data_IF_839162284594
#
_entry.id   IF_839162284594
#
_cell.length_a   1.000
_cell.length_b   1.000
_cell.length_c   1.000
_cell.angle_alpha   90.00
_cell.angle_beta   90.00
_cell.angle_gamma   90.00
#
_symmetry.space_group_name_H-M   'P 1'
#
loop_
_entity.id
_entity.type
_entity.pdbx_description
1 polymer ?
#
# COMPACT_ATOMS: atom_id res chain seq x y z
N UNK A 1 -7.49 12.74 -13.44
CA UNK A 1 -6.54 12.16 -13.52
C UNK A 1 -6.92 10.19 -12.85
N UNK A 2 -6.54 9.44 -13.48
CA UNK A 2 -7.19 8.01 -12.67
C UNK A 2 -5.84 7.03 -13.04
N UNK A 3 -4.92 6.29 -12.52
CA UNK A 3 -4.07 5.27 -12.75
C UNK A 3 -4.17 4.03 -11.82
N UNK A 4 -4.46 2.80 -12.30
CA UNK A 4 -4.92 1.87 -11.57
C UNK A 4 -3.40 0.73 -11.43
N UNK A 5 -3.49 0.45 -10.15
CA UNK A 5 -2.06 -0.71 -10.43
C UNK A 5 -2.98 -2.05 -9.58
N UNK A 6 -2.31 -3.52 -10.22
CA UNK A 6 -2.77 -4.64 -10.53
C UNK A 6 -1.18 -5.46 -10.30
N UNK A 7 -1.73 -6.23 -9.05
CA UNK A 7 -0.29 -7.34 -9.40
C UNK A 7 -0.77 -8.26 -10.22
N UNK A 8 0.27 -8.40 -11.17
CA UNK A 8 -0.22 -8.82 -12.55
C UNK A 8 0.97 -10.36 -12.09
N UNK A 9 1.30 -10.28 -11.17
CA UNK A 9 1.42 -11.62 -10.68
C UNK A 9 2.03 -11.12 -9.18
N UNK A 10 1.63 -11.79 -8.36
CA UNK A 10 1.82 -11.90 -6.35
C UNK A 10 2.86 -11.78 -6.26
N UNK A 11 4.06 -12.46 -6.44
CA UNK A 11 5.31 -12.86 -6.13
C UNK A 11 6.27 -11.52 -6.56
N UNK A 12 6.61 -10.94 -5.80
CA UNK A 12 7.89 -9.84 -5.81
C UNK A 12 9.01 -9.93 -5.00
N UNK A 13 9.67 -8.85 -5.50
CA UNK A 13 11.23 -8.77 -4.94
C UNK A 13 11.32 -9.20 -3.91
N UNK A 14 10.31 -8.71 -3.15
CA UNK A 14 10.18 -9.13 -1.21
C UNK A 14 10.57 -10.56 -0.98
N UNK A 15 9.86 -11.51 -1.72
CA UNK A 15 10.18 -12.98 -1.60
C UNK A 15 11.77 -13.14 -2.08
N UNK A 16 12.46 -12.38 -2.33
CA UNK A 16 13.86 -12.86 -2.10
C UNK A 16 14.79 -12.46 -1.04
N UNK A 17 13.71 -11.55 -0.41
CA UNK A 17 14.45 -10.99 0.73
C UNK A 17 14.01 -11.77 2.23
N UNK A 18 12.60 -12.43 2.05
CA UNK A 18 12.09 -13.11 3.03
C UNK A 18 11.42 -14.27 2.34
N UNK A 19 11.87 -15.65 2.98
CA UNK A 19 11.04 -16.96 2.51
C UNK A 19 9.50 -16.64 3.16
N UNK A 20 9.26 -16.38 4.16
CA UNK A 20 7.89 -15.89 4.92
C UNK A 20 7.12 -14.89 4.44
N UNK A 21 7.28 -14.24 3.33
CA UNK A 21 6.26 -13.45 2.54
C UNK A 21 5.21 -14.22 1.53
N UNK A 22 4.39 -12.98 1.74
CA UNK A 22 3.16 -13.79 0.83
C UNK A 22 3.49 -14.42 -0.66
N UNK A 23 2.94 -15.24 -0.68
CA UNK A 23 3.49 -16.34 -2.03
C UNK A 23 2.25 -15.79 -3.20
N UNK A 24 0.98 -15.77 -2.67
CA UNK A 24 -0.19 -16.07 -2.85
C UNK A 24 -0.61 -17.32 -4.02
N UNK A 25 0.10 -18.65 -3.04
CA UNK A 25 -0.20 -19.88 -3.34
C UNK A 25 -1.40 -20.39 -2.71
N UNK A 26 -2.43 -19.70 -1.75
CA UNK A 26 -3.40 -19.93 -0.94
C UNK A 26 -4.62 -19.21 -2.09
N UNK A 27 -4.26 -18.46 -3.17
CA UNK A 27 -5.50 -17.85 -4.20
C UNK A 27 -6.10 -19.04 -5.00
N UNK A 28 -7.14 -19.54 -5.22
CA UNK A 28 -7.77 -20.10 -6.23
C UNK A 28 -7.16 -19.87 -7.26
N UNK A 29 -6.65 -20.74 -8.49
CA UNK A 29 -6.94 -20.51 -9.48
C UNK A 29 -7.91 -19.77 -10.52
N UNK A 30 -9.05 -20.39 -10.56
CA UNK A 30 -10.06 -19.26 -10.67
C UNK A 30 -9.87 -17.77 -10.82
N UNK A 31 -9.34 -17.08 -9.75
CA UNK A 31 -9.50 -16.07 -9.23
C UNK A 31 -8.14 -15.31 -9.63
N UNK A 32 -6.89 -16.28 -9.96
CA UNK A 32 -5.78 -15.59 -10.54
C UNK A 32 -5.93 -16.01 -12.31
N UNK A 33 -6.67 -16.65 -12.68
CA UNK A 33 -7.05 -16.45 -13.77
C UNK A 33 -7.75 -14.55 -14.46
N UNK A 34 -8.43 -14.41 -13.48
CA UNK A 34 -9.17 -13.20 -13.98
C UNK A 34 -8.22 -11.76 -13.41
N UNK A 35 -7.19 -12.07 -13.10
CA UNK A 35 -6.29 -10.78 -13.34
C UNK A 35 -6.60 -10.52 -14.64
N UNK A 36 -5.61 -10.89 -15.83
CA UNK A 36 -5.25 -10.14 -17.24
C UNK A 36 -6.58 -9.73 -17.40
N UNK A 37 -7.60 -10.64 -17.37
CA UNK A 37 -8.93 -10.03 -17.94
C UNK A 37 -9.45 -8.52 -16.88
N UNK A 38 -9.29 -8.25 -15.75
CA UNK A 38 -9.25 -7.31 -14.59
C UNK A 38 -8.60 -6.11 -15.45
N UNK A 39 -7.27 -6.14 -15.45
CA UNK A 39 -6.38 -5.56 -16.31
C UNK A 39 -7.15 -4.70 -17.71
N UNK A 40 -7.25 -6.02 -18.56
CA UNK A 40 -8.26 -5.63 -19.65
C UNK A 40 -9.07 -4.73 -20.16
N UNK A 41 -10.27 -4.69 -19.05
CA UNK A 41 -11.30 -4.28 -18.68
C UNK A 41 -10.78 -2.61 -18.26
N UNK A 42 -10.08 -2.55 -17.06
CA UNK A 42 -9.30 -1.54 -16.77
C UNK A 42 -8.70 -0.74 -17.86
N UNK A 43 -7.97 -1.13 -19.06
CA UNK A 43 -7.61 -0.17 -20.13
C UNK A 43 -8.63 -0.25 -21.14
N UNK A 44 -9.46 -0.58 -21.78
CA UNK A 44 -10.88 -0.63 -22.12
C UNK A 44 -11.64 0.40 -21.52
N UNK A 45 -11.78 0.71 -20.18
CA UNK A 45 -12.11 1.94 -19.56
C UNK A 45 -11.80 3.25 -20.07
N UNK A 46 -10.29 2.80 -20.30
CA UNK A 46 -9.64 4.00 -20.67
C UNK A 46 -8.73 4.53 -19.55
N UNK A 47 -8.39 3.75 -19.00
CA UNK A 47 -7.53 4.03 -17.33
C UNK A 47 -5.80 3.63 -17.62
N UNK A 48 -4.99 4.59 -17.24
CA UNK A 48 -3.88 3.91 -17.10
C UNK A 48 -3.68 2.59 -16.11
N UNK A 49 -3.28 2.00 -16.53
CA UNK A 49 -2.88 0.27 -16.07
C UNK A 49 -1.32 -0.16 -15.63
N UNK A 50 -1.49 0.26 -14.61
CA UNK A 50 0.28 -0.37 -14.14
C UNK A 50 0.06 -1.94 -13.90
N UNK A 51 0.51 -2.85 -14.63
CA UNK A 51 0.68 -4.64 -14.35
C UNK A 51 1.84 -4.60 -13.59
N UNK A 52 2.21 -4.47 -12.61
CA UNK A 52 3.07 -4.78 -11.87
C UNK A 52 3.45 -6.72 -11.37
N UNK A 53 5.02 -6.85 -12.04
CA UNK A 53 5.81 -8.18 -11.96
C UNK A 53 6.70 -8.13 -10.87
N UNK A 54 7.81 -7.53 -10.66
CA UNK A 54 9.21 -7.43 -9.78
C UNK A 54 8.72 -6.41 -8.45
N UNK A 55 7.65 -5.11 -8.85
CA UNK A 55 6.79 -4.80 -7.48
C UNK A 55 5.53 -4.98 -7.40
N UNK A 56 5.34 -4.56 -6.19
CA UNK A 56 3.52 -4.76 -5.63
C UNK A 56 2.98 -3.33 -6.34
N UNK A 57 1.44 -3.73 -6.71
CA UNK A 57 0.57 -2.23 -6.97
C UNK A 57 1.05 -1.47 -6.34
N UNK A 58 1.08 -1.93 -4.98
CA UNK A 58 1.46 -0.63 -3.55
C UNK A 58 2.45 0.10 -4.17
N UNK A 59 3.73 -0.45 -4.27
CA UNK A 59 4.68 0.20 -4.61
C UNK A 59 4.44 1.30 -5.89
N UNK A 60 3.65 0.78 -6.77
CA UNK A 60 3.68 1.56 -8.15
C UNK A 60 2.21 2.83 -7.38
N UNK A 61 1.46 2.38 -6.50
CA UNK A 61 0.75 3.40 -6.14
C UNK A 61 1.33 4.82 -5.23
N UNK A 62 2.59 4.14 -4.23
CA UNK A 62 3.30 4.96 -3.62
C UNK A 62 4.13 5.81 -4.57
N UNK A 63 4.86 5.51 -5.63
CA UNK A 63 5.28 5.98 -6.60
C UNK A 63 4.62 7.00 -7.30
N UNK A 64 3.58 6.86 -7.50
CA UNK A 64 2.49 8.10 -8.17
C UNK A 64 2.09 9.33 -7.36
N UNK A 65 2.25 8.50 -6.58
CA UNK A 65 1.69 9.45 -5.42
C UNK A 65 3.01 10.50 -4.80
N UNK A 66 4.20 9.48 -4.67
CA UNK A 66 5.40 10.78 -4.93
C UNK A 66 5.44 11.47 -5.58
N UNK A 67 5.40 11.24 -6.94
CA UNK A 67 5.91 11.49 -8.02
C UNK A 67 4.95 12.90 -8.29
N UNK A 68 3.60 12.70 -8.22
CA UNK A 68 2.71 13.67 -9.04
C UNK A 68 2.55 14.41 -7.53
N UNK A 69 2.47 14.50 -6.27
CA UNK A 69 1.94 15.38 -5.18
C UNK A 69 2.81 16.30 -5.37
N UNK A 70 4.34 16.82 -5.64
CA UNK A 70 4.80 17.99 -6.17
C UNK A 70 4.48 19.06 -6.94
N UNK A 71 3.31 18.41 -7.93
CA UNK A 71 3.22 19.02 -9.25
C UNK A 71 2.15 19.98 -8.40
N UNK A 72 2.57 21.33 -8.85
CA UNK A 72 1.40 22.43 -8.95
C UNK A 72 -0.57 22.53 -9.20
N UNK A 73 -0.56 21.65 -10.59
CA UNK A 73 -1.63 21.37 -11.20
C UNK A 73 -2.52 20.08 -10.25
N UNK A 74 -1.78 19.64 -9.68
CA UNK A 74 -2.56 18.63 -8.45
C UNK A 74 -2.97 19.21 -7.56
N UNK A 75 -4.40 19.19 -6.81
CA UNK A 75 -5.04 19.79 -5.66
C UNK A 75 -4.34 18.99 -4.91
N UNK A 76 -5.33 17.36 -5.42
CA UNK A 76 -4.72 16.63 -4.53
C UNK A 76 -5.04 14.97 -4.83
N UNK A 77 -4.00 14.09 -3.75
CA UNK A 77 -4.43 12.35 -4.30
C UNK A 77 -4.43 11.90 -3.77
N UNK A 78 -5.75 10.99 -3.81
CA UNK A 78 -6.80 10.19 -3.44
C UNK A 78 -6.35 8.58 -3.77
N UNK A 79 -5.30 7.84 -2.67
CA UNK A 79 -5.40 6.52 -2.65
C UNK A 79 -6.58 5.76 -2.68
N UNK A 80 -7.46 4.93 -3.21
CA UNK A 80 -8.35 4.15 -3.29
C UNK A 80 -7.93 2.87 -2.74
N UNK A 81 -7.81 2.40 -1.56
CA UNK A 81 -7.30 1.37 -1.27
C UNK A 81 -7.68 0.96 0.32
N UNK A 82 -8.21 0.02 1.37
CA UNK A 82 -8.75 -0.47 2.01
C UNK A 82 -6.92 -0.92 2.75
N UNK A 83 -6.03 -1.05 2.22
CA UNK A 83 -5.00 -1.80 2.94
C UNK A 83 -3.98 -0.32 3.85
N UNK A 84 -4.04 -0.85 4.95
CA UNK A 84 -3.18 0.09 6.15
C UNK A 84 -1.94 0.79 5.42
N UNK A 85 -0.84 0.16 4.82
CA UNK A 85 0.32 0.13 4.34
C UNK A 85 0.45 1.63 3.62
N UNK A 86 -0.48 2.30 3.01
CA UNK A 86 -0.73 3.09 2.64
C UNK A 86 -0.69 4.20 3.21
N UNK A 87 -1.14 4.12 4.78
CA UNK A 87 -0.81 5.26 5.66
C UNK A 87 0.46 6.03 5.28
N UNK A 88 1.19 5.39 4.96
CA UNK A 88 3.02 5.78 5.21
C UNK A 88 2.97 6.98 3.70
N UNK A 89 2.02 6.87 3.11
CA UNK A 89 1.94 7.36 1.88
C UNK A 89 1.21 8.87 1.95
N UNK A 90 0.43 9.00 3.31
CA UNK A 90 -0.30 10.13 3.34
C UNK A 90 0.55 11.43 3.40
N UNK A 91 -0.05 12.47 3.21
CA UNK A 91 0.93 13.68 3.52
C UNK A 91 -0.02 14.94 4.03
N UNK A 92 -0.31 15.37 4.70
CA UNK A 92 -1.34 16.25 5.43
C UNK A 92 -2.65 15.89 4.35
N UNK A 93 -3.17 16.91 4.11
CA UNK A 93 -4.30 16.56 3.50
C UNK A 93 -4.17 16.75 1.27
N UNK A 94 -2.68 16.57 1.28
CA UNK A 94 -2.59 16.77 0.02
C UNK A 94 -2.35 15.25 -0.42
N UNK A 95 -2.19 13.83 0.16
CA UNK A 95 -2.01 12.76 -0.45
C UNK A 95 -3.11 12.46 1.08
N UNK A 96 -4.23 11.40 0.92
CA UNK A 96 -5.18 10.69 1.42
C UNK A 96 -5.32 9.38 1.22
N UNK A 97 -6.03 9.12 1.84
CA UNK A 97 -6.63 7.83 1.73
C UNK A 97 -8.00 7.87 1.46
N UNK A 98 -8.41 6.95 0.70
CA UNK A 98 -10.23 7.09 0.55
C UNK A 98 -10.98 5.16 0.88
N UNK A 99 -10.79 4.59 1.83
CA UNK A 99 -11.96 3.56 2.26
C UNK A 99 -12.97 3.78 1.50
N UNK A 100 -13.28 3.23 -0.02
CA UNK A 100 -14.60 3.03 -0.26
C UNK A 100 -15.90 2.52 0.35
N UNK A 101 -15.15 1.53 0.88
CA UNK A 101 -16.19 0.47 1.71
C UNK A 101 -16.95 0.86 2.74
N UNK A 102 -16.30 1.82 3.32
CA UNK A 102 -16.74 2.61 4.47
C UNK A 102 -16.74 3.89 4.34
N UNK A 103 -16.70 4.78 3.23
CA UNK A 103 -16.82 5.63 2.89
C UNK A 103 -15.86 7.12 4.15
N UNK A 104 -14.80 6.70 3.76
CA UNK A 104 -14.05 7.40 4.67
C UNK A 104 -12.75 7.70 4.17
N UNK A 105 -12.52 9.01 4.49
CA UNK A 105 -11.25 9.66 4.21
C UNK A 105 -10.12 9.47 5.51
N UNK A 106 -8.57 9.21 5.22
CA UNK A 106 -7.82 9.41 5.75
C UNK A 106 -6.95 10.39 5.55
N UNK A 107 -6.81 11.29 6.24
CA UNK A 107 -5.46 12.19 6.11
C UNK A 107 -4.58 12.33 7.39
N UNK A 108 -3.53 12.96 7.62
CA UNK A 108 -2.32 12.86 8.18
C UNK A 108 -2.99 12.64 9.92
N UNK A 109 -3.83 13.28 10.25
CA UNK A 109 -4.21 13.25 11.77
C UNK A 109 -5.33 12.42 11.95
N UNK A 110 -5.68 11.75 11.09
CA UNK A 110 -6.77 10.67 10.96
C UNK A 110 -5.68 9.24 10.96
N UNK A 111 -4.57 9.06 10.25
CA UNK A 111 -2.90 8.69 10.08
C UNK A 111 -2.96 8.29 11.85
N UNK A 112 -2.84 9.47 12.14
CA UNK A 112 -2.46 9.74 13.94
C UNK A 112 -3.52 9.09 14.53
N UNK A 113 -4.93 9.67 14.81
CA UNK A 113 -5.78 8.76 15.20
C UNK A 113 -5.98 7.02 15.09
N UNK A 114 -6.11 7.14 14.03
CA UNK A 114 -5.76 5.60 14.10
C UNK A 114 -4.88 4.10 14.39
N UNK A 115 -3.87 5.02 14.06
CA UNK A 115 -2.79 3.97 14.43
C UNK A 115 -1.65 4.31 15.31
N UNK A 116 -1.63 5.74 16.02
CA UNK A 116 -0.86 6.66 17.43
C UNK A 116 0.20 6.87 16.96
N UNK A 117 0.98 6.75 15.61
CA UNK A 117 2.00 7.32 14.87
C UNK A 117 1.57 8.38 14.19
N UNK A 118 2.67 8.95 13.24
CA UNK A 118 2.65 9.31 11.93
C UNK A 118 2.74 8.11 10.59
N UNK A 119 2.44 9.15 9.11
CA UNK A 119 3.09 8.30 8.50
C UNK A 119 4.10 7.73 8.29
N UNK A 120 5.65 8.55 8.72
CA UNK A 120 6.65 8.14 8.62
C UNK A 120 6.88 6.85 9.20
N UNK A 121 6.59 6.55 10.43
CA UNK A 121 6.74 5.54 11.25
C UNK A 121 5.75 4.33 11.27
N UNK A 122 5.01 4.41 10.15
CA UNK A 122 4.04 3.25 9.70
C UNK A 122 4.81 1.95 9.37
N UNK A 123 5.72 2.39 8.12
CA UNK A 123 6.79 1.07 8.21
C UNK A 123 7.16 0.21 9.35
N UNK A 124 7.78 1.12 10.51
CA UNK A 124 8.43 0.98 11.61
C UNK A 124 7.27 0.21 12.71
N UNK A 125 6.11 0.62 12.72
CA UNK A 125 4.73 0.29 13.21
C UNK A 125 4.67 -1.09 12.98
N UNK A 126 4.49 -1.61 11.45
CA UNK A 126 4.22 -3.08 11.22
C UNK A 126 5.48 -3.97 10.80
N UNK A 127 6.63 -3.33 11.26
CA UNK A 127 7.94 -4.11 11.47
C UNK A 127 7.94 -4.82 12.59
N UNK A 128 7.44 -3.82 13.61
CA UNK A 128 7.68 -4.29 14.82
C UNK A 128 6.33 -5.12 15.60
N UNK A 129 5.26 -4.74 15.30
CA UNK A 129 3.36 -5.45 15.16
C UNK A 129 3.33 -6.54 14.53
N UNK A 130 4.32 -6.64 13.36
CA UNK A 130 3.73 -7.37 12.10
C UNK A 130 2.59 -7.62 11.36
N UNK A 131 2.88 -7.99 9.90
CA UNK A 131 1.39 -8.40 9.33
C UNK A 131 1.20 -9.52 8.77
N UNK A 132 -0.02 -10.04 9.32
CA UNK A 132 0.08 -11.41 8.91
C UNK A 132 -0.47 -11.47 7.46
N UNK A 133 -1.14 -10.66 6.96
CA UNK A 133 -1.42 -10.54 5.55
C UNK A 133 -0.34 -10.70 4.25
N UNK A 134 0.67 -9.93 4.64
CA UNK A 134 1.90 -10.46 4.09
C UNK A 134 3.11 -11.36 4.27
N UNK A 135 2.33 -12.23 5.23
CA UNK A 135 3.43 -13.22 6.12
C UNK A 135 4.55 -12.07 7.19
N UNK A 136 4.58 -10.90 7.52
CA UNK A 136 5.24 -10.76 8.44
C UNK A 136 5.28 -10.86 9.70
N UNK A 137 6.08 -11.43 10.46
CA UNK A 137 5.80 -12.01 11.72
C UNK A 137 5.76 -10.95 12.72
N UNK A 138 6.22 -9.88 12.58
CA UNK A 138 6.84 -9.37 13.73
C UNK A 138 7.56 -9.53 14.99
N UNK A 139 7.75 -8.46 16.16
CA UNK A 139 8.52 -8.84 17.32
C UNK A 139 7.82 -9.55 18.16
N UNK A 140 7.77 -10.78 19.07
CA UNK A 140 7.21 -10.96 20.13
C UNK A 140 6.90 -9.84 20.95
N UNK A 141 5.78 -10.00 21.34
CA UNK A 141 5.27 -8.94 22.66
C UNK A 141 5.03 -7.54 22.11
N UNK A 142 5.41 -7.19 20.95
CA UNK A 142 5.08 -6.13 20.60
C UNK A 142 3.53 -6.22 19.44
N UNK A 143 3.18 -5.62 19.93
CA UNK A 143 1.52 -5.27 19.60
C UNK A 143 1.61 -3.48 19.12
N UNK A 144 0.50 -3.51 18.61
CA UNK A 144 -0.09 -1.89 18.34
C UNK A 144 -0.19 -0.89 19.08
N UNK A 145 -0.39 -1.11 20.37
CA UNK A 145 -0.37 -0.23 21.65
C UNK A 145 1.17 -0.08 21.93
N UNK A 146 1.85 -0.70 22.20
CA UNK A 146 3.26 -0.97 22.82
C UNK A 146 4.03 -0.42 21.38
N UNK A 147 3.57 -0.72 20.35
CA UNK A 147 4.35 -0.26 19.20
C UNK A 147 4.36 1.86 18.83
N UNK A 148 3.12 1.95 19.07
CA UNK A 148 2.77 2.98 18.77
C UNK A 148 3.07 3.96 19.86
N UNK A 149 2.91 3.67 21.66
CA UNK A 149 3.75 4.27 22.45
C UNK A 149 5.20 4.57 22.34
N UNK A 150 5.97 3.80 21.68
CA UNK A 150 7.26 4.06 21.79
C UNK A 150 7.87 4.64 20.30
N UNK A 151 7.18 4.25 19.46
CA UNK A 151 7.24 4.70 17.77
C UNK A 151 6.79 6.42 17.80
N UNK A 152 6.01 6.36 18.45
CA UNK A 152 5.16 8.06 19.14
C UNK A 152 6.51 9.03 19.50
N UNK A 153 7.14 8.79 20.72
CA UNK A 153 8.22 9.23 20.76
C UNK A 153 9.70 9.25 19.89
N UNK A 154 9.79 7.89 19.57
CA UNK A 154 11.59 7.63 18.76
C UNK A 154 11.50 7.45 17.55
N UNK A 155 9.86 7.43 16.61
CA UNK A 155 9.93 8.02 15.76
C UNK A 155 10.18 6.56 14.61
N UNK A 156 11.47 5.71 14.86
CA UNK A 156 11.91 5.10 14.19
C UNK A 156 12.62 3.32 15.85
N UNK A 157 12.22 2.57 14.64
CA UNK A 157 12.70 1.41 15.48
C UNK A 157 14.06 1.15 16.05
N UNK A 158 14.96 2.46 15.37
CA UNK A 158 16.52 2.66 15.45
C UNK A 158 17.08 3.15 16.46
N UNK A 159 15.80 4.44 16.40
CA UNK A 159 16.28 5.27 17.97
C UNK A 159 15.51 4.86 19.33
N UNK A 160 14.61 3.65 19.45
CA UNK A 160 14.45 2.74 20.78
C UNK A 160 15.69 2.43 20.94
N UNK A 161 15.69 3.61 22.40
CA UNK A 161 17.04 2.73 23.34
C UNK A 161 17.10 1.50 23.53
N UNK A 162 18.15 0.69 23.99
CA UNK A 162 18.25 -0.53 24.30
C UNK A 162 17.83 -1.10 25.67
N UNK A 163 17.85 -0.08 26.58
CA UNK A 163 17.78 -0.11 28.13
C UNK A 163 16.66 0.80 28.13
N UNK A 164 15.73 -0.20 28.71
CA UNK A 164 14.33 0.06 28.79
C UNK A 164 14.00 1.00 29.80
N UNK A 165 15.15 1.18 30.88
CA UNK A 165 15.18 2.52 32.15
C UNK A 165 15.39 3.52 31.27
N UNK A 166 15.98 3.75 30.53
CA UNK A 166 16.39 4.92 29.83
C UNK A 166 15.12 5.73 28.91
N UNK A 167 14.13 4.89 28.95
CA UNK A 167 12.67 5.41 27.84
C UNK A 167 12.12 6.55 28.42
N UNK A 168 11.81 7.45 27.82
CA UNK A 168 11.07 9.28 28.38
C UNK A 168 9.30 8.39 28.35
N UNK A 169 8.97 7.46 27.81
CA UNK A 169 7.33 6.87 28.01
C UNK A 169 7.37 5.60 28.30
N UNK A 170 6.83 5.24 29.07
CA UNK A 170 6.07 4.73 29.60
C UNK A 170 5.27 3.43 29.30
N UNK A 171 6.11 2.21 28.66
CA UNK A 171 5.25 0.99 28.02
C UNK A 171 4.94 0.03 29.33
N UNK A 172 3.59 -1.01 29.10
CA UNK A 172 3.61 -1.90 29.85
C UNK A 172 4.79 -3.31 29.11
N UNK A 173 5.46 -3.75 30.38
CA UNK A 173 6.12 -4.82 30.08
C UNK A 173 7.84 -4.69 29.30
N UNK A 174 8.16 -3.24 29.58
CA UNK A 174 9.22 -2.28 29.02
C UNK A 174 10.43 -3.39 28.77
N UNK A 175 10.68 -4.21 30.09
CA UNK A 175 12.17 -5.27 29.83
C UNK A 175 11.50 -6.04 29.30
N UNK A 176 10.72 -6.86 29.18
CA UNK A 176 10.42 -7.57 27.89
C UNK A 176 10.30 -7.42 26.28
N UNK A 177 9.60 -6.24 26.63
CA UNK A 177 9.79 -5.16 25.03
C UNK A 177 11.15 -5.28 24.39
N UNK A 178 12.16 -4.67 25.32
CA UNK A 178 13.24 -4.19 24.75
C UNK A 178 14.19 -5.61 25.09
N UNK A 179 14.29 -6.93 25.47
CA UNK A 179 14.95 -8.15 25.55
C UNK A 179 14.70 -8.20 24.16
N UNK A 180 12.82 -8.19 24.09
CA UNK A 180 13.01 -9.10 22.75
C UNK A 180 13.29 -8.28 21.25
N UNK A 181 13.05 -6.90 21.33
CA UNK A 181 13.60 -6.45 20.12
C UNK A 181 15.09 -5.91 19.84
N UNK A 182 15.81 -6.41 21.29
CA UNK A 182 17.45 -6.29 21.32
C UNK A 182 18.02 -7.96 20.41
N UNK A 183 17.56 -8.89 20.82
CA UNK A 183 17.34 -10.01 20.37
C UNK A 183 17.22 -10.56 18.97
N UNK A 184 16.25 -9.27 18.39
CA UNK A 184 15.49 -9.85 17.29
C UNK A 184 15.85 -8.36 16.38
N UNK A 185 16.57 -6.96 16.84
CA UNK A 185 16.34 -5.97 16.08
C UNK A 185 16.97 -6.22 14.53
N UNK A 186 17.42 -7.27 14.25
CA UNK A 186 17.78 -7.35 12.67
C UNK A 186 16.55 -8.05 12.29
N UNK A 187 16.18 -8.73 12.43
CA UNK A 187 14.46 -8.78 12.04
C UNK A 187 13.85 -7.91 12.27
N UNK A 188 13.64 -7.10 13.05
CA UNK A 188 12.90 -5.49 12.73
C UNK A 188 13.09 -5.18 11.91
N UNK A 189 14.24 -4.50 11.84
CA UNK A 189 14.61 -3.81 10.25
C UNK A 189 14.02 -4.37 9.22
N UNK A 190 14.54 -5.61 8.94
CA UNK A 190 14.34 -6.99 7.85
C UNK A 190 12.71 -6.57 7.62
N UNK A 191 11.92 -6.53 8.86
CA UNK A 191 10.36 -5.97 8.33
C UNK A 191 9.44 -4.70 8.28
N UNK A 192 10.60 -4.26 8.75
CA UNK A 192 10.39 -1.95 8.49
C UNK A 192 10.85 -2.30 7.10
N UNK A 193 11.52 -2.92 5.94
CA UNK A 193 12.55 -2.67 4.97
C UNK A 193 10.89 -3.60 4.09
N UNK A 194 10.89 -4.86 4.58
CA UNK A 194 9.72 -5.83 3.81
C UNK A 194 8.25 -4.37 3.85
N UNK A 195 7.66 -4.36 4.91
CA UNK A 195 6.56 -3.38 4.97
C UNK A 195 6.71 -1.31 4.33
N UNK A 196 8.15 -1.08 3.99
CA UNK A 196 8.28 0.08 3.60
C UNK A 196 7.94 0.13 2.06
N UNK A 197 7.09 0.76 1.46
CA UNK A 197 6.46 0.88 0.24
C UNK A 197 7.76 1.39 -0.63
N UNK A 198 8.16 0.84 -1.80
CA UNK A 198 9.13 1.80 -3.13
C UNK A 198 8.47 2.74 -3.44
N UNK A 199 8.85 4.08 -3.75
CA UNK A 199 8.50 5.31 -4.43
C UNK A 199 9.11 5.27 -5.70
N UNK A 200 10.07 4.59 -6.35
CA UNK A 200 11.00 4.27 -7.43
C UNK A 200 10.55 3.48 -8.52
N UNK A 201 9.51 3.14 -8.42
CA UNK A 201 8.85 2.23 -9.36
C UNK A 201 8.67 2.71 -10.80
N UNK A 202 9.45 2.49 -12.18
CA UNK A 202 9.65 2.95 -13.26
C UNK A 202 8.34 3.16 -13.65
N UNK A 203 7.67 4.22 -13.35
CA UNK A 203 6.52 4.51 -14.07
C UNK A 203 6.92 5.70 -15.33
N UNK A 204 6.50 5.77 -16.38
CA UNK A 204 6.61 5.91 -17.78
C UNK A 204 5.86 7.27 -17.91
N UNK A 205 4.16 7.05 -17.31
CA UNK A 205 3.58 8.25 -17.90
C UNK A 205 3.38 9.46 -17.19
N UNK A 206 3.42 10.52 -17.72
CA UNK A 206 2.75 11.56 -16.95
C UNK A 206 1.54 12.16 -16.57
N UNK A 207 1.31 13.34 -16.08
CA UNK A 207 -0.07 13.41 -15.38
C UNK A 207 -1.35 13.48 -16.30
N UNK A 208 -0.71 14.26 -17.46
CA UNK A 208 -1.38 14.67 -19.07
C UNK A 208 -1.69 13.13 -19.62
N UNK A 209 -0.98 11.67 -19.27
CA UNK A 209 -1.69 10.61 -19.50
C UNK A 209 -2.66 10.23 -18.46
N UNK A 210 -2.70 10.55 -17.88
CA UNK A 210 -3.93 9.95 -16.29
C UNK A 210 -5.02 10.51 -16.53
N UNK A 211 -4.99 11.76 -17.49
CA UNK A 211 -6.64 12.31 -17.64
C UNK A 211 -7.29 11.23 -18.41
N UNK A 212 -8.58 11.11 -17.38
CA UNK A 212 -9.50 10.16 -18.31
C UNK A 212 -10.15 10.54 -19.46
N UNK A 213 -10.23 10.12 -20.77
CA UNK A 213 -10.70 10.73 -21.49
C UNK A 213 -11.88 9.76 -22.23
N UNK A 214 -12.56 8.92 -21.60
CA UNK A 214 -13.81 7.97 -21.67
C UNK A 214 -12.92 6.59 -22.28
N UNK A 215 -14.02 5.19 -22.12
CA UNK A 215 -14.09 4.45 -22.64
C UNK A 215 -13.39 4.33 -24.06
N UNK A 216 -12.87 2.99 -24.51
CA UNK A 216 -12.28 2.36 -25.76
C UNK A 216 -13.35 1.54 -26.26
N UNK A 217 -13.99 2.20 -27.10
CA UNK A 217 -15.45 1.55 -27.59
C UNK A 217 -15.12 -0.24 -27.91
N UNK A 218 -14.02 -0.38 -28.84
CA UNK A 218 -13.88 -1.37 -29.79
C UNK A 218 -13.43 -2.43 -28.63
N UNK A 219 -12.48 -2.09 -27.97
CA UNK A 219 -11.72 -2.55 -26.81
C UNK A 219 -12.57 -3.20 -25.73
N UNK A 220 -13.58 -2.36 -25.48
CA UNK A 220 -14.19 -2.56 -24.16
C UNK A 220 -15.56 -3.93 -24.74
N UNK A 221 -15.92 -3.25 -26.21
CA UNK A 221 -16.65 -4.54 -26.61
C UNK A 221 -16.15 -5.53 -26.53
N UNK A 222 -14.89 -6.25 -27.02
CA UNK A 222 -14.42 -7.04 -27.02
C UNK A 222 -14.11 -8.32 -25.62
N UNK A 223 -13.85 -7.38 -24.55
CA UNK A 223 -13.61 -7.41 -23.40
C UNK A 223 -15.27 -8.14 -23.04
N UNK A 224 -16.31 -7.53 -22.92
CA UNK A 224 -17.26 -7.75 -22.68
C UNK A 224 -18.04 -8.90 -23.64
N UNK A 225 -17.91 -9.42 -24.87
CA UNK A 225 -18.22 -10.94 -25.23
C UNK A 225 -17.54 -11.48 -24.87
N UNK A 226 -16.51 -11.18 -24.97
CA UNK A 226 -15.30 -12.22 -23.81
C UNK A 226 -15.64 -12.45 -22.51
N UNK A 227 -16.14 -11.85 -21.72
CA UNK A 227 -16.89 -12.43 -20.12
C UNK A 227 -18.24 -12.23 -20.46
N UNK A 228 -19.19 -11.93 -21.27
CA UNK A 228 -20.37 -12.43 -21.37
C UNK A 228 -21.12 -11.23 -21.11
N UNK A 229 -21.03 -9.89 -20.61
CA UNK A 229 -21.42 -9.19 -19.78
C UNK A 229 -21.75 -8.00 -21.02
N UNK A 230 -22.24 -7.82 -21.45
CA UNK A 230 -22.76 -7.01 -22.61
C UNK A 230 -23.47 -5.55 -21.39
N UNK A 231 -24.20 -5.83 -20.66
CA UNK A 231 -24.30 -4.89 -19.99
C UNK A 231 -23.14 -3.41 -19.45
N UNK A 232 -22.22 -3.65 -19.64
CA UNK A 232 -20.83 -3.37 -19.39
C UNK A 232 -21.01 -1.89 -19.89
N UNK A 233 -21.27 -1.92 -21.65
CA UNK A 233 -21.50 -1.37 -22.64
C UNK A 233 -22.32 0.08 -22.21
N UNK A 234 -23.46 -0.60 -21.92
CA UNK A 234 -24.68 0.70 -21.06
C UNK A 234 -24.23 1.66 -20.03
N UNK A 235 -23.43 1.23 -19.73
CA UNK A 235 -22.83 1.68 -18.61
C UNK A 235 -22.28 3.09 -18.58
N UNK A 236 -21.35 3.46 -19.93
CA UNK A 236 -20.57 4.16 -20.37
C UNK A 236 -21.34 4.96 -20.78
N UNK A 237 -21.47 6.36 -19.84
CA UNK A 237 -21.42 7.80 -20.75
C UNK A 237 -20.30 8.61 -21.78
N UNK A 238 -19.04 8.47 -21.03
CA UNK A 238 -18.15 8.95 -21.95
C UNK A 238 -17.51 7.58 -22.90
N UNK A 239 -17.11 8.23 -24.08
CA UNK A 239 -16.41 7.53 -24.83
C UNK A 239 -15.08 8.26 -25.55
N UNK A 240 -14.15 7.61 -25.88
CA UNK A 240 -12.95 7.82 -26.62
C UNK A 240 -12.75 7.13 -27.56
N UNK A 241 -12.63 7.82 -28.72
CA UNK A 241 -12.72 7.64 -30.58
C UNK A 241 -11.09 6.72 -30.70
#
# INVERSE_FOLDING_TARGET
HVGVAFDHVIRSYRNDMFDGYKTGDDVEPEILAQFPIVERVAAALGLVVWPMVEFEADDALATAATRFSPDPRVDQIIICSPDKDFAQCVRGQRVVLHDRIRDRVIDEEGVHEKWGVGPGSIPDLLGLMGDTADGIPGIPRWGQKSSATLLAEYQTIESIPADPDSWSVKARGAKGLSENLESQREAALLYKELATLRCDVPLTESIEDLEWRGARRGLLADVADEIGDQGILERIERWRD
#
